data_IF_344378008366
#
_entry.id   IF_344378008366
#
_cell.length_a   1.000
_cell.length_b   1.000
_cell.length_c   1.000
_cell.angle_alpha   90.00
_cell.angle_beta   90.00
_cell.angle_gamma   90.00
#
_symmetry.space_group_name_H-M   'P 1'
#
loop_
_entity.id
_entity.type
_entity.pdbx_description
1 polymer ?
#
# COMPACT_ATOMS: atom_id res chain seq x y z
N UNK A 1 -18.28 16.41 33.51
CA UNK A 1 -17.19 15.81 32.28
C UNK A 1 -17.87 14.14 32.07
N UNK A 2 -17.88 14.15 30.59
CA UNK A 2 -18.23 12.43 30.88
C UNK A 2 -16.88 11.93 30.68
N UNK A 3 -16.89 11.01 30.87
CA UNK A 3 -15.59 9.59 31.08
C UNK A 3 -15.46 9.30 29.65
N UNK A 4 -14.31 9.20 29.27
CA UNK A 4 -13.84 8.78 28.35
C UNK A 4 -13.21 7.60 28.18
N UNK A 5 -13.51 5.93 27.65
CA UNK A 5 -12.81 4.76 27.71
C UNK A 5 -12.34 4.50 26.52
N UNK A 6 -11.43 3.99 26.37
CA UNK A 6 -10.44 3.39 25.44
C UNK A 6 -10.20 1.69 25.46
N UNK A 7 -10.63 1.33 24.92
CA UNK A 7 -10.47 -0.17 24.34
C UNK A 7 -8.78 -0.62 24.53
N UNK A 8 -8.76 -1.56 25.21
CA UNK A 8 -7.26 -2.75 25.46
C UNK A 8 -6.77 -2.61 24.17
N UNK A 9 -7.12 -2.80 22.86
CA UNK A 9 -6.94 -3.37 21.65
C UNK A 9 -7.20 -2.16 20.59
N UNK A 10 -6.61 -1.45 20.22
CA UNK A 10 -7.17 -0.36 18.85
C UNK A 10 -5.87 -0.15 18.19
N UNK A 11 -6.18 0.39 17.19
CA UNK A 11 -5.43 1.14 16.21
C UNK A 11 -5.05 0.06 14.76
N UNK A 12 -3.74 0.02 14.67
CA UNK A 12 -3.33 -0.69 13.41
C UNK A 12 -3.29 -2.58 13.66
N UNK A 13 -3.99 -3.27 13.05
CA UNK A 13 -3.17 -4.51 12.86
C UNK A 13 -1.97 -4.97 12.41
N UNK A 14 -1.68 -6.18 12.43
CA UNK A 14 -0.76 -6.83 12.08
C UNK A 14 -0.25 -6.45 10.86
N UNK A 15 -1.46 -6.98 9.85
CA UNK A 15 -1.69 -6.47 7.91
C UNK A 15 -1.22 -5.59 7.63
N UNK A 16 -1.62 -4.48 8.22
CA UNK A 16 -1.41 -2.69 8.26
C UNK A 16 -0.17 -2.63 8.36
N UNK A 17 0.44 -3.02 10.07
CA UNK A 17 1.80 -2.34 9.86
C UNK A 17 3.02 -3.42 9.36
N UNK A 18 2.76 -3.72 8.76
CA UNK A 18 3.53 -4.95 7.88
C UNK A 18 3.27 -4.20 6.36
N UNK A 19 2.18 -4.07 5.82
CA UNK A 19 1.98 -2.74 4.38
C UNK A 19 2.89 -2.19 4.93
N UNK A 20 2.68 -0.60 6.14
CA UNK A 20 3.33 0.37 5.84
C UNK A 20 4.99 0.22 6.20
N UNK A 21 5.51 -1.20 6.78
CA UNK A 21 6.64 -1.20 6.80
C UNK A 21 7.90 -1.43 5.58
N UNK A 22 6.66 -2.37 5.22
CA UNK A 22 7.16 -2.20 3.13
C UNK A 22 6.92 -1.08 2.61
N UNK A 23 6.31 -0.26 2.88
CA UNK A 23 6.49 1.08 2.02
C UNK A 23 8.07 1.74 2.54
N UNK A 24 7.89 1.80 3.87
CA UNK A 24 9.12 2.37 4.44
C UNK A 24 10.39 1.86 4.07
N UNK A 25 10.64 0.33 4.27
CA UNK A 25 11.53 -0.31 3.44
C UNK A 25 12.50 0.15 2.35
N UNK A 26 10.96 0.51 1.13
CA UNK A 26 11.25 0.59 -0.23
C UNK A 26 11.70 1.86 -0.51
N UNK A 27 11.24 2.86 0.47
CA UNK A 27 11.52 4.50 0.05
C UNK A 27 12.59 4.07 0.61
N UNK A 28 13.37 3.75 1.97
CA UNK A 28 14.60 3.65 2.02
C UNK A 28 15.78 3.02 1.56
N UNK A 29 15.35 2.13 0.74
CA UNK A 29 16.10 1.59 -0.39
C UNK A 29 16.18 2.44 -1.62
N UNK A 30 15.29 3.69 -1.85
CA UNK A 30 14.99 4.77 -3.26
C UNK A 30 13.95 3.87 -4.25
N UNK A 31 13.55 2.81 -3.67
CA UNK A 31 12.61 2.17 -5.02
C UNK A 31 11.57 3.43 -5.40
N UNK A 32 11.62 3.59 -6.31
CA UNK A 32 10.22 4.33 -7.17
C UNK A 32 9.20 3.53 -7.12
N UNK A 33 7.62 3.71 -6.48
CA UNK A 33 6.50 2.63 -6.85
C UNK A 33 5.53 3.43 -6.16
N UNK A 34 4.25 3.52 -7.05
CA UNK A 34 3.01 3.54 -6.46
C UNK A 34 2.10 2.73 -6.31
N UNK A 35 1.13 2.69 -4.95
CA UNK A 35 -0.26 1.88 -4.70
C UNK A 35 -0.98 1.28 -5.96
N UNK A 36 -1.38 0.18 -6.05
CA UNK A 36 -2.56 -0.32 -6.83
C UNK A 36 -3.87 -0.28 -6.09
N UNK A 37 -4.62 1.10 -6.25
CA UNK A 37 -5.74 1.85 -5.06
C UNK A 37 -4.67 1.60 -3.94
N UNK A 38 -5.89 2.37 -2.98
CA UNK A 38 -5.20 2.51 -1.52
C UNK A 38 -4.35 1.46 -1.14
N UNK A 39 -3.17 1.74 -0.37
CA UNK A 39 -3.05 0.64 0.89
C UNK A 39 -3.48 0.03 1.74
N UNK A 40 -4.36 0.94 2.42
CA UNK A 40 -5.26 0.84 3.24
C UNK A 40 -6.06 1.77 3.25
N UNK A 41 -8.05 1.12 3.46
CA UNK A 41 -8.51 2.15 3.71
C UNK A 41 -8.82 3.05 5.04
N UNK A 42 -7.63 4.16 5.17
CA UNK A 42 -7.55 4.72 6.11
C UNK A 42 -6.73 6.00 4.90
N UNK A 43 -7.99 7.42 5.19
CA UNK A 43 -7.50 8.60 4.00
C UNK A 43 -5.95 9.29 5.06
N UNK A 44 -6.25 9.12 5.80
CA UNK A 44 -4.77 10.23 6.45
C UNK A 44 -3.79 9.45 6.04
N UNK A 45 -3.53 8.19 5.89
CA UNK A 45 -2.38 7.31 5.27
C UNK A 45 -2.16 7.68 4.07
N UNK A 46 -3.14 7.60 3.30
CA UNK A 46 -2.92 7.59 1.86
C UNK A 46 -2.35 9.35 1.51
N UNK A 47 -3.16 9.85 2.33
CA UNK A 47 -3.08 11.30 1.98
C UNK A 47 -1.67 11.92 2.23
N UNK A 48 -0.70 10.92 3.70
CA UNK A 48 0.30 11.27 4.03
C UNK A 48 1.77 10.21 3.09
N UNK A 49 1.15 9.16 2.77
CA UNK A 49 1.94 9.03 1.25
C UNK A 49 2.15 9.53 0.19
N UNK A 50 0.59 10.25 -0.05
CA UNK A 50 1.31 11.30 -1.30
C UNK A 50 2.00 12.43 -1.62
N UNK A 51 1.92 12.87 0.24
CA UNK A 51 3.00 14.45 0.54
C UNK A 51 3.74 13.45 -0.07
N UNK A 52 4.35 11.95 0.33
CA UNK A 52 6.17 11.70 0.13
C UNK A 52 6.20 11.29 -1.04
N UNK A 53 5.45 11.52 -2.43
CA UNK A 53 5.61 10.92 -3.54
C UNK A 53 4.98 9.61 -3.74
N UNK A 54 4.29 8.84 -3.26
CA UNK A 54 3.50 7.82 -3.46
C UNK A 54 1.67 7.70 -3.66
N UNK A 55 1.47 7.76 -4.78
CA UNK A 55 0.25 7.73 -5.31
C UNK A 55 -0.59 6.70 -5.18
N UNK A 56 -1.75 6.65 -4.79
CA UNK A 56 -2.81 5.38 -5.25
C UNK A 56 -3.25 5.52 -7.20
N UNK A 57 -2.78 4.57 -7.38
CA UNK A 57 -3.39 4.56 -9.11
C UNK A 57 -4.21 3.68 -8.88
N UNK A 58 -5.53 3.52 -9.96
CA UNK A 58 -6.20 2.56 -10.67
C UNK A 58 -6.10 1.58 -11.69
N UNK A 59 -4.71 1.63 -12.34
CA UNK A 59 -4.62 1.17 -13.33
C UNK A 59 -2.97 0.62 -12.68
N UNK A 60 -2.50 -0.73 -13.68
CA UNK A 60 -0.90 -0.55 -13.37
C UNK A 60 -0.16 0.83 -14.57
N UNK A 61 -0.57 0.99 -15.41
CA UNK A 61 -0.29 1.77 -16.39
C UNK A 61 -0.46 3.41 -15.92
N UNK A 62 -1.30 3.68 -15.06
CA UNK A 62 -1.37 5.21 -14.91
C UNK A 62 -0.22 5.60 -14.36
N UNK A 63 0.86 5.15 -13.94
CA UNK A 63 2.09 5.25 -13.64
C UNK A 63 3.37 4.91 -14.01
N UNK A 64 4.41 5.89 -14.42
CA UNK A 64 5.63 5.74 -14.82
C UNK A 64 6.07 4.64 -14.48
N UNK A 65 6.11 4.69 -13.31
CA UNK A 65 7.15 4.07 -11.98
C UNK A 65 7.60 3.14 -12.50
N UNK A 66 8.56 2.00 -12.09
CA UNK A 66 9.16 0.80 -12.43
C UNK A 66 8.55 -0.26 -11.47
N UNK A 67 8.04 0.27 -10.18
CA UNK A 67 7.40 -0.78 -9.81
C UNK A 67 6.07 -0.19 -9.18
N UNK A 68 5.33 -1.47 -9.08
CA UNK A 68 3.70 -1.19 -8.53
C UNK A 68 3.51 -2.35 -7.08
N UNK A 69 2.67 -1.65 -5.87
CA UNK A 69 2.83 -2.29 -4.90
C UNK A 69 1.33 -2.79 -4.98
N UNK A 70 1.26 -3.94 -4.34
CA UNK A 70 -0.06 -4.40 -4.18
C UNK A 70 -0.97 -4.56 -2.74
N UNK A 71 -1.86 -3.57 -2.54
CA UNK A 71 -2.62 -3.26 -1.29
C UNK A 71 -2.73 -4.61 -0.31
N UNK A 72 -2.77 -4.25 0.86
CA UNK A 72 -3.11 -5.21 1.66
C UNK A 72 -4.56 -6.10 1.44
N UNK A 73 -5.52 -5.70 0.53
CA UNK A 73 -6.73 -6.68 0.42
C UNK A 73 -6.14 -7.40 -0.88
N UNK A 74 -4.86 -7.55 -1.54
CA UNK A 74 -4.63 -8.16 -2.26
C UNK A 74 -5.46 -7.55 -3.90
N UNK A 75 -5.02 -8.35 -4.87
CA UNK A 75 -5.73 -8.13 -6.08
C UNK A 75 -5.82 -9.72 -7.11
N UNK A 76 -6.75 -9.54 -7.90
CA UNK A 76 -7.13 -10.75 -8.50
C UNK A 76 -5.67 -11.21 -9.33
N UNK A 77 -5.49 -12.72 -9.69
CA UNK A 77 -4.39 -13.12 -9.94
C UNK A 77 -3.79 -12.64 -11.62
N UNK A 78 -4.82 -12.20 -12.44
CA UNK A 78 -4.13 -11.76 -13.52
C UNK A 78 -3.68 -10.42 -13.48
N UNK A 79 -3.71 -9.54 -12.53
CA UNK A 79 -3.19 -8.34 -11.99
C UNK A 79 -1.41 -8.48 -12.41
N UNK A 80 -0.89 -9.59 -11.71
CA UNK A 80 0.26 -10.06 -11.98
C UNK A 80 0.50 -10.19 -13.17
N UNK A 81 -0.20 -10.88 -14.28
CA UNK A 81 0.48 -11.08 -15.32
C UNK A 81 0.34 -10.07 -16.05
N UNK A 82 -0.32 -9.30 -15.87
CA UNK A 82 -0.78 -7.68 -16.44
C UNK A 82 0.74 -6.69 -16.25
N UNK A 83 1.02 -7.08 -15.06
CA UNK A 83 2.47 -6.15 -14.61
C UNK A 83 3.61 -6.72 -14.77
N UNK A 84 3.26 -8.01 -15.51
CA UNK A 84 4.57 -8.67 -15.97
C UNK A 84 4.71 -8.59 -17.66
N UNK A 85 3.52 -8.54 -17.94
CA UNK A 85 3.64 -7.75 -19.18
C UNK A 85 3.90 -6.36 -19.68
N UNK A 86 3.53 -5.59 -18.87
CA UNK A 86 4.00 -4.30 -19.10
C UNK A 86 5.40 -4.16 -18.11
N UNK A 87 6.07 -4.61 -17.86
CA UNK A 87 7.30 -5.09 -17.60
C UNK A 87 7.54 -4.06 -15.53
N UNK A 88 6.66 -4.06 -15.57
CA UNK A 88 6.57 -3.68 -14.30
C UNK A 88 6.51 -4.51 -12.85
N UNK A 89 7.44 -4.30 -11.78
CA UNK A 89 7.80 -5.32 -10.97
C UNK A 89 6.87 -5.03 -9.54
N UNK A 90 6.14 -5.81 -8.99
CA UNK A 90 5.50 -6.06 -7.58
C UNK A 90 6.21 -5.87 -6.68
N UNK A 91 5.94 -5.40 -5.65
CA UNK A 91 5.78 -4.98 -4.56
C UNK A 91 4.62 -5.34 -3.68
N UNK A 92 4.67 -7.17 -3.14
CA UNK A 92 3.30 -7.32 -2.58
C UNK A 92 3.16 -7.16 -0.79
N UNK A 93 2.33 -6.27 -0.49
CA UNK A 93 1.68 -6.03 0.24
C UNK A 93 0.46 -6.81 0.89
N UNK A 94 -0.12 -7.79 0.55
CA UNK A 94 -1.05 -8.53 0.83
C UNK A 94 -0.85 -9.50 1.93
N UNK A 95 -2.28 -8.69 2.99
CA UNK A 95 -2.03 -9.30 3.87
C UNK A 95 -2.33 -11.39 3.92
N UNK A 96 -1.62 -11.76 4.70
CA UNK A 96 -1.43 -13.21 4.72
C UNK A 96 -2.29 -14.10 5.53
N UNK A 97 -3.35 -13.15 5.90
CA UNK A 97 -4.46 -13.54 6.57
C UNK A 97 -5.59 -13.09 6.09
#
# INVERSE_FOLDING_TARGET
MPEVKLASEYGFCYGVERALEIVEKMRKKGVEFDTLGPIIHNPLVVAELEKKGIKAVERIYDTPKPYILIRTHGVPPNVYKEAEKLGKKIIDATCPF
#
